data_IF_261537825468
#
_entry.id   IF_261537825468
#
_cell.length_a   1.000
_cell.length_b   1.000
_cell.length_c   1.000
_cell.angle_alpha   90.00
_cell.angle_beta   90.00
_cell.angle_gamma   90.00
#
_symmetry.space_group_name_H-M   'P 1'
#
loop_
_entity.id
_entity.type
_entity.pdbx_description
1 polymer ?
#
# COMPACT_ATOMS: atom_id res chain seq x y z
N UNK A 1 34.71 -31.94 -85.06
CA UNK A 1 33.46 -32.90 -83.57
C UNK A 1 33.55 -31.60 -82.03
N UNK A 2 33.09 -30.04 -81.89
CA UNK A 2 33.22 -29.25 -81.38
C UNK A 2 32.04 -29.94 -80.14
N UNK A 3 32.18 -30.97 -80.03
CA UNK A 3 30.18 -31.01 -78.91
C UNK A 3 30.98 -31.38 -77.84
N UNK A 4 32.23 -32.20 -77.80
CA UNK A 4 32.78 -32.78 -76.20
C UNK A 4 33.48 -31.76 -75.09
N UNK A 5 33.88 -30.38 -75.59
CA UNK A 5 34.85 -29.80 -75.08
C UNK A 5 33.11 -28.88 -74.24
N UNK A 6 32.18 -29.03 -75.20
CA UNK A 6 31.32 -28.12 -74.23
C UNK A 6 30.22 -28.64 -73.40
N UNK A 7 30.53 -29.87 -73.61
CA UNK A 7 29.44 -31.27 -72.76
C UNK A 7 30.59 -30.81 -70.98
N UNK A 8 31.65 -31.27 -71.51
CA UNK A 8 32.81 -31.70 -70.38
C UNK A 8 32.43 -30.04 -69.41
N UNK A 9 33.13 -29.34 -70.03
CA UNK A 9 32.77 -27.64 -69.69
C UNK A 9 31.33 -27.32 -68.97
N UNK A 10 30.41 -27.33 -69.59
CA UNK A 10 28.95 -26.83 -69.01
C UNK A 10 28.53 -27.96 -67.97
N UNK A 11 29.08 -29.25 -68.01
CA UNK A 11 28.41 -29.58 -66.36
C UNK A 11 29.17 -29.58 -65.61
N UNK A 12 30.67 -29.09 -65.71
CA UNK A 12 31.54 -28.35 -64.71
C UNK A 12 30.84 -26.57 -64.25
N UNK A 13 30.31 -26.65 -64.93
CA UNK A 13 29.80 -25.02 -64.68
C UNK A 13 28.42 -25.06 -64.37
N UNK A 14 27.47 -25.94 -64.28
CA UNK A 14 26.59 -26.60 -63.73
C UNK A 14 26.93 -27.27 -61.74
N UNK A 15 27.60 -27.98 -61.81
CA UNK A 15 28.35 -28.39 -60.23
C UNK A 15 28.70 -27.22 -59.74
N UNK A 16 29.56 -25.93 -60.17
CA UNK A 16 30.12 -24.84 -60.20
C UNK A 16 28.71 -23.95 -59.54
N UNK A 17 27.72 -23.95 -60.40
CA UNK A 17 26.78 -22.91 -60.29
C UNK A 17 25.78 -23.52 -59.11
N UNK A 18 25.61 -24.56 -59.51
CA UNK A 18 24.54 -25.51 -58.06
C UNK A 18 25.29 -25.22 -56.63
N UNK A 19 26.71 -25.40 -56.49
CA UNK A 19 27.20 -25.09 -55.45
C UNK A 19 27.24 -23.90 -54.81
N UNK A 20 27.70 -22.68 -55.78
CA UNK A 20 27.38 -21.28 -55.70
C UNK A 20 25.78 -21.07 -54.99
N UNK A 21 24.57 -21.71 -55.51
CA UNK A 21 23.25 -21.77 -55.25
C UNK A 21 23.24 -21.76 -53.51
N UNK A 22 24.03 -22.91 -53.38
CA UNK A 22 24.07 -23.88 -51.84
C UNK A 22 24.75 -22.73 -51.23
N UNK A 23 25.40 -22.39 -51.51
CA UNK A 23 26.49 -21.41 -50.55
C UNK A 23 25.73 -19.94 -50.17
N UNK A 24 25.04 -19.46 -51.16
CA UNK A 24 24.11 -18.34 -50.87
C UNK A 24 22.84 -19.14 -50.25
N UNK A 25 22.15 -20.24 -50.31
CA UNK A 25 21.54 -20.18 -48.91
C UNK A 25 21.68 -20.14 -48.25
N UNK A 26 23.05 -20.92 -48.08
CA UNK A 26 23.91 -20.84 -46.45
C UNK A 26 23.90 -19.85 -45.98
N UNK A 27 24.84 -19.01 -46.34
CA UNK A 27 25.13 -17.27 -46.30
C UNK A 27 23.24 -16.68 -45.52
N UNK A 28 22.49 -16.95 -46.36
CA UNK A 28 20.71 -16.51 -46.36
C UNK A 28 20.57 -17.34 -44.67
N UNK A 29 20.78 -18.41 -44.72
CA UNK A 29 20.17 -18.90 -43.35
C UNK A 29 21.22 -18.66 -41.97
N UNK A 30 22.44 -18.43 -42.25
CA UNK A 30 22.93 -17.83 -41.22
C UNK A 30 22.94 -16.04 -40.87
N UNK A 31 22.63 -15.71 -42.00
CA UNK A 31 22.02 -13.93 -41.52
C UNK A 31 20.71 -14.20 -41.03
N UNK A 32 20.05 -14.82 -41.10
CA UNK A 32 18.44 -14.86 -40.61
C UNK A 32 18.51 -15.52 -39.21
N UNK A 33 19.55 -16.36 -38.87
CA UNK A 33 20.11 -16.88 -37.88
C UNK A 33 20.57 -15.96 -36.48
N UNK A 34 21.80 -14.98 -37.68
CA UNK A 34 22.65 -13.95 -36.83
C UNK A 34 21.39 -13.02 -36.51
N UNK A 35 20.39 -12.26 -37.20
CA UNK A 35 19.38 -11.69 -36.82
C UNK A 35 18.52 -11.78 -35.66
N UNK A 36 18.04 -13.34 -35.81
CA UNK A 36 17.28 -13.82 -34.89
C UNK A 36 18.26 -13.72 -33.28
N UNK A 37 19.09 -13.81 -33.45
CA UNK A 37 20.27 -13.99 -32.01
C UNK A 37 20.54 -12.38 -31.96
N UNK A 38 20.70 -11.65 -32.44
CA UNK A 38 20.46 -10.42 -32.12
C UNK A 38 19.60 -10.09 -31.68
N UNK A 39 18.54 -10.03 -32.38
CA UNK A 39 16.96 -9.87 -31.38
C UNK A 39 16.69 -10.38 -30.47
N UNK A 40 16.87 -12.17 -29.65
CA UNK A 40 17.90 -12.52 -28.49
C UNK A 40 18.30 -11.62 -27.80
N UNK A 41 19.47 -11.32 -28.12
CA UNK A 41 20.72 -10.33 -27.50
C UNK A 41 20.00 -9.34 -26.59
N UNK A 42 19.39 -8.26 -28.27
CA UNK A 42 18.72 -7.37 -27.69
C UNK A 42 17.70 -7.30 -27.11
N UNK A 43 16.49 -8.17 -26.94
CA UNK A 43 15.39 -8.69 -25.99
C UNK A 43 15.92 -9.55 -24.70
N UNK A 44 17.41 -10.05 -24.61
CA UNK A 44 17.83 -10.92 -23.83
C UNK A 44 16.93 -11.80 -24.02
N UNK A 45 17.79 -12.68 -23.36
CA UNK A 45 16.39 -14.09 -22.52
C UNK A 45 15.45 -13.53 -21.91
N UNK A 46 14.39 -14.32 -21.61
CA UNK A 46 13.28 -13.69 -20.53
C UNK A 46 14.03 -14.01 -19.27
N UNK A 47 14.85 -13.16 -18.75
CA UNK A 47 14.88 -12.54 -17.75
C UNK A 47 14.09 -11.68 -17.41
N UNK A 48 12.78 -12.39 -17.05
CA UNK A 48 11.88 -11.88 -16.04
C UNK A 48 11.84 -10.00 -16.28
N UNK A 49 11.78 -9.67 -17.44
CA UNK A 49 11.48 -7.97 -17.92
C UNK A 49 11.01 -7.33 -16.48
N UNK A 50 11.89 -6.33 -15.91
CA UNK A 50 11.76 -5.39 -14.45
C UNK A 50 10.58 -5.07 -14.76
N UNK A 51 8.99 -6.17 -13.98
CA UNK A 51 7.69 -5.88 -14.31
C UNK A 51 7.43 -4.47 -13.96
N UNK A 52 6.88 -3.41 -14.60
CA UNK A 52 6.42 -2.22 -14.63
C UNK A 52 6.29 -1.98 -12.97
N UNK A 53 6.52 -0.75 -12.44
CA UNK A 53 5.55 -1.01 -10.48
C UNK A 53 4.40 -1.14 -10.66
N UNK A 54 3.75 -0.53 -11.86
CA UNK A 54 2.30 -0.46 -12.00
C UNK A 54 1.59 -1.61 -11.97
N UNK A 55 2.37 -3.34 -11.77
CA UNK A 55 1.41 -3.96 -11.88
C UNK A 55 1.92 -5.30 -10.81
N UNK A 56 2.67 -4.63 -9.93
CA UNK A 56 3.26 -5.30 -8.51
C UNK A 56 2.22 -5.71 -8.06
N UNK A 57 2.31 -7.27 -7.99
CA UNK A 57 0.85 -7.65 -7.63
C UNK A 57 1.13 -8.85 -5.93
N UNK A 58 1.41 -8.42 -4.95
CA UNK A 58 1.68 -9.99 -3.65
C UNK A 58 1.44 -11.33 -4.42
N UNK A 59 2.69 -12.10 -4.02
CA UNK A 59 2.19 -13.83 -4.36
C UNK A 59 2.93 -14.48 -3.41
N UNK A 60 1.98 -15.59 -3.18
CA UNK A 60 2.65 -16.47 -2.22
C UNK A 60 3.69 -17.41 -2.70
N UNK A 61 4.81 -18.26 -1.91
CA UNK A 61 4.42 -17.80 -0.44
C UNK A 61 5.05 -16.58 0.14
N UNK A 62 4.81 -16.33 1.04
CA UNK A 62 5.23 -14.90 1.97
C UNK A 62 7.18 -15.23 2.01
N UNK A 63 7.49 -14.16 1.90
CA UNK A 63 9.16 -14.31 1.63
C UNK A 63 9.85 -14.41 3.33
N UNK A 64 8.71 -13.53 4.05
CA UNK A 64 9.62 -14.00 5.62
C UNK A 64 7.92 -14.09 6.14
N UNK A 65 8.38 -14.43 7.45
CA UNK A 65 7.62 -14.44 8.87
C UNK A 65 8.27 -14.40 9.90
N UNK A 66 8.15 -12.79 10.11
CA UNK A 66 8.81 -12.63 11.26
C UNK A 66 8.18 -13.07 12.95
N UNK A 67 8.20 -13.44 13.98
CA UNK A 67 8.26 -13.84 14.89
C UNK A 67 9.16 -13.31 16.34
N UNK A 68 7.93 -13.01 16.70
CA UNK A 68 9.04 -11.88 18.40
C UNK A 68 8.16 -11.14 18.67
N UNK A 69 6.77 -11.18 18.73
CA UNK A 69 5.81 -9.85 19.46
C UNK A 69 5.15 -11.16 20.57
N UNK A 70 4.90 -10.46 21.36
CA UNK A 70 3.83 -11.75 22.80
C UNK A 70 2.50 -11.71 22.71
N UNK A 71 2.11 -10.57 21.78
CA UNK A 71 0.96 -10.49 21.64
C UNK A 71 0.14 -9.62 20.04
N UNK A 72 -0.86 -9.68 20.25
CA UNK A 72 -1.31 -9.57 18.57
C UNK A 72 -0.51 -8.39 17.46
N UNK A 73 0.08 -8.56 16.56
CA UNK A 73 0.00 -7.12 16.16
C UNK A 73 -0.81 -6.20 15.75
N UNK A 74 -0.88 -4.96 16.17
CA UNK A 74 -2.09 -4.14 15.60
C UNK A 74 -1.75 -3.45 14.43
N UNK A 75 -0.74 -2.73 14.06
CA UNK A 75 0.03 -2.04 12.78
C UNK A 75 1.40 -2.49 12.66
N UNK A 76 1.22 -2.45 11.06
CA UNK A 76 2.88 -2.46 10.58
C UNK A 76 2.79 -0.94 9.86
N UNK A 77 3.62 -0.77 9.60
CA UNK A 77 4.44 0.22 8.44
C UNK A 77 5.89 0.59 7.72
N UNK A 78 5.99 0.80 6.64
CA UNK A 78 7.45 0.92 6.36
C UNK A 78 8.47 2.06 6.40
N UNK A 79 9.23 2.56 6.60
CA UNK A 79 10.28 3.45 6.66
C UNK A 79 10.33 4.12 5.44
N UNK A 80 10.35 5.94 5.23
CA UNK A 80 9.64 5.92 3.87
C UNK A 80 11.46 6.03 3.20
N UNK A 81 12.48 5.80 3.82
CA UNK A 81 13.79 6.44 3.40
C UNK A 81 14.82 4.75 3.26
N UNK A 82 14.62 4.17 4.11
CA UNK A 82 15.26 3.09 4.81
C UNK A 82 14.81 1.98 4.57
N UNK A 83 15.51 0.43 4.64
CA UNK A 83 14.93 -0.59 4.21
C UNK A 83 14.49 -1.55 5.47
N UNK A 84 13.84 -0.51 6.46
CA UNK A 84 13.05 -0.82 7.53
C UNK A 84 11.79 -0.93 7.69
N UNK A 85 11.22 -1.45 8.38
CA UNK A 85 9.62 -2.01 8.77
C UNK A 85 9.93 -1.62 9.82
N UNK A 86 8.48 -1.43 10.62
CA UNK A 86 8.03 -1.25 11.84
C UNK A 86 6.65 -1.79 12.41
N UNK A 87 6.44 -2.88 13.42
CA UNK A 87 6.02 -3.36 13.89
C UNK A 87 5.13 -2.81 15.55
N UNK A 88 3.91 -2.01 15.72
CA UNK A 88 3.70 -1.93 16.84
C UNK A 88 2.47 -3.75 17.41
N UNK A 89 2.39 -3.77 18.87
CA UNK A 89 1.68 -5.13 19.53
C UNK A 89 0.85 -4.53 20.33
N UNK A 90 -0.18 -5.66 20.57
CA UNK A 90 -0.38 -4.91 22.27
C UNK A 90 0.33 -5.76 23.42
N UNK A 91 1.68 -5.74 23.41
CA UNK A 91 2.32 -5.76 24.19
C UNK A 91 3.33 -4.62 24.40
N UNK A 92 2.69 -3.91 24.16
CA UNK A 92 3.38 -2.80 24.28
C UNK A 92 4.59 -2.18 24.07
N UNK A 93 4.87 -2.76 22.99
CA UNK A 93 6.29 -2.92 22.34
C UNK A 93 6.22 -2.34 20.67
N UNK A 94 6.95 -1.91 20.45
CA UNK A 94 7.71 -1.56 18.82
C UNK A 94 8.56 -2.14 18.92
N UNK A 95 8.64 -2.90 17.42
CA UNK A 95 9.41 -4.02 16.89
C UNK A 95 10.10 -3.45 15.58
N UNK A 96 11.42 -2.95 15.17
CA UNK A 96 11.97 -2.61 14.03
C UNK A 96 12.97 -3.92 13.59
N UNK A 97 12.48 -3.92 11.70
CA UNK A 97 13.02 -5.24 11.33
C UNK A 97 13.57 -4.55 10.16
N UNK A 98 14.83 -5.10 9.31
CA UNK A 98 15.01 -4.99 8.43
C UNK A 98 14.34 -6.11 7.35
N UNK A 99 13.57 -5.20 6.15
CA UNK A 99 12.47 -6.01 5.24
C UNK A 99 13.15 -6.97 4.55
N UNK A 100 14.36 -6.67 4.34
CA UNK A 100 15.20 -7.12 3.28
C UNK A 100 15.82 -8.93 3.60
N UNK A 101 16.39 -8.42 5.04
CA UNK A 101 17.01 -9.84 5.14
C UNK A 101 16.54 -10.59 5.99
N UNK A 102 14.81 -9.84 6.55
CA UNK A 102 13.97 -10.41 7.88
C UNK A 102 15.43 -10.54 9.37
N UNK A 103 15.84 -9.44 9.31
CA UNK A 103 16.38 -9.41 10.84
C UNK A 103 15.46 -8.55 11.60
N UNK A 104 15.81 -9.06 12.75
CA UNK A 104 15.16 -8.26 14.28
C UNK A 104 16.11 -7.04 14.65
N UNK A 105 16.37 -6.00 14.67
CA UNK A 105 17.07 -4.55 14.94
C UNK A 105 16.83 -4.20 16.35
N UNK A 106 15.75 -3.99 16.28
CA UNK A 106 15.50 -3.28 17.91
C UNK A 106 13.83 -3.50 17.97
N UNK A 107 13.87 -3.23 19.43
CA UNK A 107 12.82 -3.07 20.39
C UNK A 107 12.88 -1.38 21.10
N UNK A 108 11.86 -0.29 20.92
CA UNK A 108 11.40 0.51 21.53
C UNK A 108 10.08 0.24 22.74
N UNK A 109 10.58 0.24 24.02
CA UNK A 109 9.51 0.06 25.00
C UNK A 109 9.44 1.55 25.63
N UNK A 110 8.81 1.89 26.06
CA UNK A 110 7.94 2.57 26.85
C UNK A 110 6.45 3.62 27.26
N UNK A 111 5.69 2.68 26.40
CA UNK A 111 4.37 2.78 26.54
C UNK A 111 4.25 1.59 27.70
N UNK A 112 2.54 1.88 28.60
CA UNK A 112 2.13 1.77 29.49
C UNK A 112 1.14 0.51 29.47
N UNK A 113 0.68 0.58 28.19
CA UNK A 113 -0.55 0.09 27.63
C UNK A 113 -0.03 -0.53 25.99
N UNK A 114 -1.17 -1.45 25.59
CA UNK A 114 -1.19 -2.04 24.06
C UNK A 114 -0.97 -0.75 23.10
N UNK A 115 -0.63 -0.69 22.47
CA UNK A 115 -0.25 -0.07 21.01
C UNK A 115 -1.29 -0.11 19.94
N UNK A 116 -2.18 0.97 19.93
CA UNK A 116 -2.85 0.96 18.56
C UNK A 116 -2.37 1.28 17.11
N UNK A 117 -1.75 1.97 17.01
CA UNK A 117 -1.45 2.66 15.99
C UNK A 117 0.06 3.31 15.78
N UNK A 118 1.09 3.35 14.55
CA UNK A 118 2.04 3.93 13.76
C UNK A 118 2.34 4.63 13.24
N UNK A 119 3.11 5.70 13.02
CA UNK A 119 3.19 6.64 12.05
C UNK A 119 4.55 6.88 11.83
N UNK A 120 5.15 6.88 10.46
CA UNK A 120 6.21 7.71 10.40
C UNK A 120 5.85 9.34 10.06
N UNK A 121 7.07 10.42 10.13
CA UNK A 121 6.78 11.51 9.93
C UNK A 121 7.44 11.40 8.20
N UNK A 122 7.10 12.23 7.21
CA UNK A 122 7.68 12.04 5.99
C UNK A 122 9.40 12.50 5.44
N UNK A 123 9.93 12.81 6.58
CA UNK A 123 11.26 12.76 6.74
C UNK A 123 12.13 11.09 7.02
N UNK A 124 10.59 10.69 7.57
CA UNK A 124 11.09 9.25 8.15
C UNK A 124 12.79 9.69 9.70
N UNK A 125 12.36 10.80 10.18
CA UNK A 125 13.47 10.91 11.63
C UNK A 125 12.31 10.65 12.23
N UNK A 126 11.30 10.94 12.59
CA UNK A 126 10.55 11.04 13.91
C UNK A 126 8.92 9.73 13.46
N UNK A 127 8.96 8.86 14.48
CA UNK A 127 7.94 8.06 14.99
C UNK A 127 6.94 8.26 15.80
N UNK A 128 5.67 8.51 15.20
CA UNK A 128 4.38 8.46 16.02
C UNK A 128 4.00 7.12 16.62
N UNK A 129 3.50 7.04 17.69
CA UNK A 129 3.04 5.75 18.40
C UNK A 129 2.02 6.17 18.91
N UNK A 130 0.82 5.46 19.18
CA UNK A 130 -0.43 6.15 19.84
C UNK A 130 -0.49 4.83 21.09
N UNK A 131 -0.99 4.76 22.24
CA UNK A 131 -1.36 4.06 23.19
C UNK A 131 -2.66 3.70 23.83
N UNK A 132 -3.65 2.94 24.20
CA UNK A 132 -4.42 2.43 25.34
C UNK A 132 -4.07 2.92 26.32
N UNK A 133 -3.06 3.88 26.77
CA UNK A 133 -2.19 4.48 28.40
C UNK A 133 -2.62 5.75 28.13
N UNK A 134 -3.55 6.53 26.94
CA UNK A 134 -4.16 7.66 26.53
C UNK A 134 -3.08 8.49 26.08
N UNK A 135 -1.53 7.81 25.83
CA UNK A 135 -0.46 8.75 25.39
C UNK A 135 -0.22 8.39 24.02
N UNK A 136 0.31 9.23 23.08
CA UNK A 136 1.07 9.68 22.31
C UNK A 136 2.42 9.85 22.37
N UNK A 137 3.45 9.10 21.97
CA UNK A 137 4.88 9.28 22.33
C UNK A 137 5.09 9.56 20.97
N UNK A 138 6.71 10.26 20.87
CA UNK A 138 7.32 11.15 19.43
C UNK A 138 8.60 9.81 19.92
N UNK A 139 9.09 8.92 19.24
CA UNK A 139 10.44 9.03 18.94
C UNK A 139 11.52 9.30 17.91
N UNK A 140 12.33 9.75 18.19
CA UNK A 140 13.68 9.37 17.45
C UNK A 140 14.11 8.86 16.74
N UNK A 141 14.08 8.18 15.24
CA UNK A 141 14.61 7.08 14.94
C UNK A 141 16.09 7.57 14.12
N UNK A 142 16.61 8.57 14.39
CA UNK A 142 18.06 9.03 13.80
C UNK A 142 19.21 8.17 14.59
N UNK A 143 19.53 8.28 15.67
CA UNK A 143 20.62 8.33 17.25
C UNK A 143 20.25 7.30 18.31
N UNK A 144 19.21 7.86 18.64
CA UNK A 144 19.18 7.34 20.02
C UNK A 144 18.01 6.41 20.17
N UNK A 145 16.79 6.36 19.29
CA UNK A 145 15.72 5.24 19.54
C UNK A 145 15.11 5.74 20.70
N UNK A 146 15.25 7.13 21.29
CA UNK A 146 14.64 7.22 22.61
C UNK A 146 13.49 8.07 22.24
N UNK A 147 12.59 8.09 23.44
CA UNK A 147 11.22 8.77 23.54
C UNK A 147 11.83 10.29 23.78
N UNK A 148 11.36 11.02 22.53
CA UNK A 148 11.42 12.58 22.59
C UNK A 148 10.63 13.39 23.15
N UNK A 149 9.33 12.92 23.07
CA UNK A 149 8.17 13.29 24.00
C UNK A 149 7.11 12.06 24.08
N UNK A 150 6.27 12.83 24.89
CA UNK A 150 5.21 11.71 25.52
C UNK A 150 3.94 12.90 25.67
N UNK A 151 3.04 13.39 24.27
CA UNK A 151 1.97 13.95 24.63
C UNK A 151 0.88 13.61 25.10
N UNK A 152 0.24 13.81 26.18
CA UNK A 152 -1.23 13.57 26.95
C UNK A 152 -2.09 14.94 27.16
N UNK A 153 -3.40 14.34 27.20
CA UNK A 153 -4.74 15.46 27.08
C UNK A 153 -6.01 14.70 25.64
N UNK A 154 -5.63 13.34 25.28
CA UNK A 154 -6.94 12.77 25.38
C UNK A 154 -7.22 11.69 26.68
N UNK A 155 -8.68 11.82 26.83
CA UNK A 155 -9.62 11.20 28.23
C UNK A 155 -9.86 9.46 28.00
N UNK A 156 -9.15 8.82 27.13
CA UNK A 156 -9.16 7.91 27.00
C UNK A 156 -8.66 6.87 26.10
N UNK A 157 -8.45 5.74 25.49
CA UNK A 157 -7.17 4.69 24.77
C UNK A 157 -7.63 6.06 23.30
N UNK A 158 -6.32 6.25 22.65
CA UNK A 158 -6.06 6.48 20.98
C UNK A 158 -6.04 5.43 20.19
N UNK A 159 -6.96 5.38 19.31
CA UNK A 159 -6.79 4.39 18.71
C UNK A 159 -5.86 4.76 17.36
N UNK A 160 -5.41 6.20 16.71
CA UNK A 160 -4.89 6.15 15.91
C UNK A 160 -4.23 7.27 15.80
N UNK A 161 -3.20 7.44 15.13
CA UNK A 161 -1.98 8.30 15.07
C UNK A 161 -1.72 8.75 13.42
N UNK A 162 -1.07 9.99 12.74
CA UNK A 162 -0.89 9.95 11.55
C UNK A 162 -0.30 11.47 11.66
N UNK A 163 0.39 11.61 11.07
CA UNK A 163 1.27 12.87 10.46
C UNK A 163 1.07 13.50 9.83
N UNK A 164 0.95 14.90 9.64
CA UNK A 164 0.81 16.17 8.60
C UNK A 164 2.04 15.58 7.37
N UNK A 165 1.55 16.16 6.08
CA UNK A 165 2.32 15.98 5.46
C UNK A 165 3.88 16.84 5.48
N UNK A 166 3.73 17.86 6.20
CA UNK A 166 4.91 19.32 5.92
C UNK A 166 5.57 18.62 7.58
N UNK A 167 5.18 17.94 8.66
CA UNK A 167 5.75 16.95 9.74
C UNK A 167 5.72 17.94 10.46
N UNK A 168 5.38 19.33 10.89
CA UNK A 168 4.94 19.86 11.65
C UNK A 168 3.84 19.92 12.78
N UNK A 169 2.86 18.56 12.17
CA UNK A 169 2.25 18.67 13.13
C UNK A 169 1.44 17.06 13.12
N UNK A 170 1.11 16.48 14.17
CA UNK A 170 0.77 15.03 14.76
C UNK A 170 -0.90 14.99 14.95
N UNK A 171 -2.24 14.39 13.96
CA UNK A 171 -2.80 13.98 15.06
C UNK A 171 -3.20 12.94 15.36
N UNK A 172 -4.17 12.74 16.09
CA UNK A 172 -4.55 11.78 16.77
C UNK A 172 -6.35 11.66 16.60
N UNK A 173 -6.73 10.10 17.05
CA UNK A 173 -8.19 9.57 17.04
C UNK A 173 -8.45 9.06 18.35
N UNK A 174 -9.28 9.03 19.17
CA UNK A 174 -9.88 8.73 20.71
C UNK A 174 -10.86 8.35 20.51
N UNK A 175 -11.46 7.42 21.44
CA UNK A 175 -12.17 6.73 22.40
C UNK A 175 -13.26 8.07 22.66
N UNK A 176 -12.46 9.32 23.05
CA UNK A 176 -13.31 10.35 23.99
C UNK A 176 -14.43 10.80 23.48
N UNK A 177 -13.94 10.59 21.93
CA UNK A 177 -15.10 10.90 20.62
C UNK A 177 -14.39 11.86 19.64
N UNK A 178 -13.25 12.49 20.10
CA UNK A 178 -12.30 14.08 19.73
C UNK A 178 -11.26 13.11 18.59
N UNK A 179 -10.64 14.23 17.71
CA UNK A 179 -9.44 14.10 17.15
C UNK A 179 -8.92 15.53 17.56
N UNK A 180 -7.66 14.97 18.14
CA UNK A 180 -6.39 15.99 18.47
C UNK A 180 -5.69 16.29 17.50
N UNK A 181 -5.06 17.46 17.18
CA UNK A 181 -3.76 18.14 16.41
C UNK A 181 -2.62 18.74 17.29
N UNK A 182 -1.58 17.82 17.41
CA UNK A 182 -0.43 18.13 18.10
C UNK A 182 0.70 18.99 17.74
N UNK A 183 1.04 20.16 17.65
CA UNK A 183 2.31 20.33 17.32
C UNK A 183 3.74 19.65 18.01
N UNK A 184 4.52 19.01 16.81
CA UNK A 184 5.35 18.00 17.36
C UNK A 184 6.57 19.09 18.05
N UNK A 185 7.02 20.29 17.58
CA UNK A 185 7.86 21.18 18.21
C UNK A 185 7.57 21.13 19.75
N UNK A 186 6.15 21.44 19.77
CA UNK A 186 5.83 21.89 21.31
C UNK A 186 5.29 21.23 22.31
N UNK A 187 4.72 19.70 21.67
CA UNK A 187 3.96 18.77 22.34
C UNK A 187 2.30 19.37 22.76
N UNK A 188 2.50 20.77 22.44
CA UNK A 188 0.85 20.77 22.54
C UNK A 188 -0.25 20.66 21.64
N UNK A 189 -1.52 20.31 22.47
CA UNK A 189 -2.81 20.51 21.25
C UNK A 189 -3.13 22.02 21.03
N UNK A 190 -2.90 22.48 19.30
CA UNK A 190 -3.18 23.04 18.82
C UNK A 190 -5.06 23.03 18.54
N UNK A 191 -5.23 21.94 18.05
CA UNK A 191 -6.60 21.99 17.62
C UNK A 191 -7.43 20.86 18.44
N UNK A 192 -8.46 20.71 18.89
CA UNK A 192 -9.46 19.84 18.61
C UNK A 192 -10.59 19.74 17.79
N UNK A 193 -11.00 18.51 17.16
CA UNK A 193 -12.07 18.61 16.34
C UNK A 193 -12.87 17.53 17.05
N UNK A 194 -14.48 18.09 17.31
CA UNK A 194 -15.39 17.40 17.94
C UNK A 194 -17.01 17.25 16.79
N UNK A 195 -17.18 16.81 16.81
CA UNK A 195 -18.36 15.94 16.00
C UNK A 195 -18.88 14.93 15.94
N UNK A 196 -18.20 13.98 15.80
CA UNK A 196 -18.26 12.35 16.26
C UNK A 196 -19.13 12.02 17.50
N UNK A 197 -20.23 10.90 17.07
CA UNK A 197 -21.03 10.29 18.15
C UNK A 197 -20.79 9.39 19.13
N UNK A 198 -19.57 8.85 18.63
CA UNK A 198 -18.81 7.28 19.30
C UNK A 198 -17.57 7.38 18.94
N UNK A 199 -16.61 6.86 19.42
CA UNK A 199 -15.28 6.01 19.10
C UNK A 199 -14.86 6.65 17.88
N UNK A 200 -13.92 7.42 17.74
CA UNK A 200 -13.17 7.44 16.28
C UNK A 200 -11.76 6.15 16.07
N UNK A 201 -12.28 5.62 14.84
CA UNK A 201 -10.91 4.67 15.32
C UNK A 201 -9.85 5.04 14.64
N UNK A 202 -10.27 5.73 13.37
CA UNK A 202 -8.89 5.89 12.47
C UNK A 202 -8.73 7.33 11.65
N UNK A 203 -7.75 7.65 11.66
CA UNK A 203 -7.42 8.97 11.63
C UNK A 203 -6.62 9.18 10.07
N UNK A 204 -6.44 9.91 9.09
CA UNK A 204 -5.35 9.83 7.89
C UNK A 204 -5.59 11.45 7.41
N UNK A 205 -4.33 12.07 7.03
CA UNK A 205 -4.35 12.99 6.22
C UNK A 205 -4.38 13.19 4.96
N UNK A 206 -4.40 13.78 3.81
CA UNK A 206 -4.68 14.13 2.47
C UNK A 206 -3.24 14.55 1.86
N UNK A 207 -2.70 13.75 0.94
CA UNK A 207 -1.16 14.39 0.43
C UNK A 207 -1.19 15.74 0.59
N UNK A 208 -1.77 16.74 0.60
CA UNK A 208 -1.87 18.22 0.36
C UNK A 208 -1.66 18.79 1.80
N UNK A 209 -2.01 17.89 2.74
CA UNK A 209 -2.41 18.28 4.19
C UNK A 209 -3.63 19.20 4.62
N UNK A 210 -4.21 19.42 3.76
CA UNK A 210 -5.82 20.25 3.99
C UNK A 210 -7.06 19.90 4.45
N UNK A 211 -6.75 18.24 3.75
CA UNK A 211 -7.85 17.65 4.28
C UNK A 211 -7.53 16.35 5.41
N UNK A 212 -8.76 15.97 6.40
CA UNK A 212 -8.78 15.05 7.08
C UNK A 212 -9.85 14.07 7.19
N UNK A 213 -9.16 13.00 7.17
CA UNK A 213 -10.61 11.51 6.96
C UNK A 213 -10.60 11.10 8.36
N UNK A 214 -11.69 10.79 8.62
CA UNK A 214 -12.03 10.04 9.93
C UNK A 214 -12.95 9.28 10.02
N UNK A 215 -12.86 7.96 10.56
CA UNK A 215 -14.01 7.43 10.63
C UNK A 215 -13.79 7.12 12.11
N UNK A 216 -15.29 6.37 12.10
CA UNK A 216 -15.93 6.52 13.83
C UNK A 216 -17.02 5.18 13.61
N UNK A 217 -17.24 4.66 15.15
CA UNK A 217 -18.26 3.22 15.51
C UNK A 217 -19.81 3.92 14.81
N UNK A 218 -19.92 5.23 14.98
CA UNK A 218 -20.86 6.03 14.69
C UNK A 218 -21.77 5.56 12.90
N UNK A 219 -20.46 4.83 12.20
CA UNK A 219 -20.74 4.10 11.31
C UNK A 219 -20.27 5.52 9.94
N UNK A 220 -20.31 6.54 9.88
CA UNK A 220 -19.66 8.12 9.33
C UNK A 220 -18.33 8.01 9.54
N UNK A 221 -18.09 8.53 8.06
CA UNK A 221 -16.85 8.72 7.60
C UNK A 221 -16.71 10.13 7.32
N UNK A 222 -15.74 10.96 8.28
CA UNK A 222 -15.88 12.46 8.35
C UNK A 222 -14.76 13.47 7.71
N UNK A 223 -15.05 14.07 6.74
CA UNK A 223 -13.85 14.89 6.17
C UNK A 223 -13.65 16.14 6.91
N UNK A 224 -12.44 16.85 7.54
CA UNK A 224 -12.81 18.03 7.80
C UNK A 224 -11.58 19.17 7.10
N UNK A 225 -12.02 20.28 7.12
CA UNK A 225 -11.00 21.17 6.86
C UNK A 225 -9.72 21.85 7.97
N UNK A 226 -8.53 21.38 7.96
CA UNK A 226 -7.77 21.75 8.84
C UNK A 226 -7.53 23.39 9.25
N UNK A 227 -7.83 23.80 8.42
CA UNK A 227 -7.65 25.22 8.95
C UNK A 227 -8.72 25.78 9.44
N UNK A 228 -9.89 25.55 9.12
CA UNK A 228 -11.17 25.93 9.75
C UNK A 228 -12.06 25.49 10.87
N UNK A 229 -11.59 23.99 10.81
CA UNK A 229 -12.05 22.78 11.92
C UNK A 229 -13.16 22.51 11.63
N UNK A 230 -14.34 22.97 10.12
CA UNK A 230 -15.20 22.43 9.64
C UNK A 230 -15.45 21.05 9.30
N UNK A 231 -16.58 20.62 9.38
CA UNK A 231 -16.97 19.13 8.84
C UNK A 231 -17.16 19.18 7.40
N UNK A 232 -16.58 19.07 6.34
CA UNK A 232 -16.90 19.38 4.97
C UNK A 232 -17.53 18.80 4.59
N UNK A 233 -18.00 17.89 4.70
CA UNK A 233 -18.29 16.23 4.29
C UNK A 233 -18.68 14.94 5.10
N UNK A 234 -19.87 14.68 5.55
CA UNK A 234 -19.66 13.59 6.35
C UNK A 234 -20.48 12.44 5.26
N UNK A 235 -19.83 11.54 5.15
CA UNK A 235 -20.09 10.12 4.33
C UNK A 235 -20.82 9.45 5.53
N UNK A 236 -22.30 8.86 4.82
CA UNK A 236 -23.11 7.42 5.65
C UNK A 236 -23.57 6.84 4.63
N UNK A 237 -22.73 5.57 4.36
CA UNK A 237 -23.65 4.93 3.39
C UNK A 237 -23.12 3.03 4.18
N UNK A 238 -21.90 3.43 5.13
CA UNK A 238 -22.18 2.00 5.47
C UNK A 238 -22.86 1.53 6.85
N UNK A 239 -23.20 0.08 6.78
CA UNK A 239 -24.17 -0.95 7.57
C UNK A 239 -23.83 -0.49 8.77
N UNK A 240 -22.26 -0.53 9.05
CA UNK A 240 -21.88 -0.60 10.14
C UNK A 240 -20.96 -0.29 10.65
N UNK A 241 -19.76 -0.22 11.58
CA UNK A 241 -19.03 0.20 12.24
C UNK A 241 -17.93 0.63 11.45
N UNK A 242 -16.73 1.77 10.97
CA UNK A 242 -15.64 2.09 9.64
C UNK A 242 -14.78 1.81 10.65
N UNK A 243 -13.72 0.81 9.90
CA UNK A 243 -12.74 0.08 10.72
C UNK A 243 -11.02 1.57 10.35
N UNK A 244 -11.69 1.46 9.21
CA UNK A 244 -10.29 2.29 8.59
C UNK A 244 -10.42 2.37 7.19
N UNK A 245 -9.55 3.52 6.68
CA UNK A 245 -9.84 4.83 5.61
C UNK A 245 -8.68 5.11 5.11
N UNK A 246 -7.97 4.82 3.89
CA UNK A 246 -7.25 5.30 3.44
C UNK A 246 -7.69 6.44 1.85
N UNK A 247 -6.65 7.56 1.60
CA UNK A 247 -6.70 8.50 0.80
C UNK A 247 -6.18 7.67 -0.48
N UNK A 248 -7.02 7.78 -1.63
CA UNK A 248 -6.53 7.18 -2.82
C UNK A 248 -5.16 8.66 -3.44
N UNK A 249 -3.85 7.80 -3.60
CA UNK A 249 -2.83 8.62 -4.36
C UNK A 249 -3.67 9.37 -5.67
N UNK A 250 -3.07 10.03 -6.52
CA UNK A 250 -3.38 10.52 -7.66
C UNK A 250 -3.31 9.72 -8.35
N UNK A 251 -2.38 8.88 -8.77
CA UNK A 251 -2.29 7.78 -9.78
C UNK A 251 -3.55 6.93 -9.70
N UNK A 252 -4.28 6.89 -8.91
CA UNK A 252 -5.37 5.92 -8.68
C UNK A 252 -6.99 6.18 -9.31
N UNK A 253 -6.79 7.85 -9.78
CA UNK A 253 -8.08 8.75 -10.19
C UNK A 253 -8.69 8.54 -11.56
N UNK A 254 -7.94 7.69 -12.74
CA UNK A 254 -8.10 7.24 -13.80
C UNK A 254 -8.97 6.05 -13.35
N UNK A 255 -8.41 5.21 -13.18
CA UNK A 255 -8.68 3.58 -12.51
C UNK A 255 -10.44 4.16 -11.78
N UNK A 256 -10.16 4.70 -10.89
CA UNK A 256 -11.44 5.07 -9.94
C UNK A 256 -12.16 6.20 -10.93
N UNK A 257 -12.54 6.93 -11.83
CA UNK A 257 -13.21 7.33 -12.32
C UNK A 257 -13.51 6.14 -13.37
N UNK A 258 -12.77 5.81 -14.55
CA UNK A 258 -13.43 4.30 -15.91
C UNK A 258 -14.28 3.20 -14.54
N UNK A 259 -13.93 3.14 -13.30
CA UNK A 259 -14.68 2.47 -12.40
C UNK A 259 -15.98 2.65 -12.57
N UNK A 260 -16.67 3.89 -11.88
CA UNK A 260 -17.23 4.56 -11.75
C UNK A 260 -17.94 5.04 -12.57
N UNK A 261 -18.00 4.80 -13.82
CA UNK A 261 -18.71 4.70 -15.19
C UNK A 261 -19.09 5.99 -15.60
N UNK A 262 -18.52 6.98 -15.24
CA UNK A 262 -18.24 8.35 -15.95
C UNK A 262 -18.26 8.43 -17.30
N UNK A 263 -19.24 7.98 -18.17
CA UNK A 263 -19.83 8.53 -19.41
C UNK A 263 -19.64 9.71 -19.56
N UNK A 264 -18.56 10.39 -20.87
CA UNK A 264 -18.25 11.66 -21.03
C UNK A 264 -19.04 12.34 -21.15
N UNK A 265 -20.30 12.06 -20.92
CA UNK A 265 -21.76 13.14 -20.28
C UNK A 265 -21.22 13.60 -19.07
N UNK A 266 -21.24 13.14 -18.03
CA UNK A 266 -20.95 13.61 -16.81
C UNK A 266 -19.85 13.65 -16.06
N UNK A 267 -18.95 14.78 -16.18
CA UNK A 267 -17.69 15.44 -16.13
C UNK A 267 -17.04 14.12 -15.03
N UNK A 268 -16.14 13.50 -15.43
CA UNK A 268 -14.80 13.02 -14.35
C UNK A 268 -14.79 13.64 -12.75
N UNK A 269 -14.81 12.59 -12.01
CA UNK A 269 -14.64 12.66 -10.66
C UNK A 269 -13.38 13.27 -10.49
N UNK A 270 -13.18 14.98 -10.18
CA UNK A 270 -11.86 15.62 -9.87
C UNK A 270 -11.20 14.81 -8.36
N UNK A 271 -11.64 13.95 -7.41
CA UNK A 271 -11.67 13.69 -6.20
C UNK A 271 -11.56 15.14 -5.58
N UNK A 272 -10.83 14.84 -4.01
CA UNK A 272 -9.56 13.44 -3.59
C UNK A 272 -10.74 12.82 -3.66
N UNK A 273 -9.88 11.41 -3.91
CA UNK A 273 -10.85 9.70 -3.56
C UNK A 273 -10.55 9.01 -2.43
N UNK A 274 -11.00 8.72 -1.49
CA UNK A 274 -11.05 8.08 -0.48
C UNK A 274 -11.67 6.65 -0.26
N UNK A 275 -10.88 5.46 0.03
CA UNK A 275 -11.29 4.05 0.60
C UNK A 275 -11.86 4.21 2.05
N UNK A 276 -12.74 3.62 2.12
CA UNK A 276 -13.27 3.14 3.63
C UNK A 276 -13.41 1.35 3.94
N UNK A 277 -13.27 0.82 4.74
CA UNK A 277 -13.25 -0.35 5.20
C UNK A 277 -14.05 -0.44 6.06
N UNK A 278 -14.99 -1.53 6.33
CA UNK A 278 -16.20 -1.25 7.35
C UNK A 278 -16.60 -2.47 8.00
N UNK A 279 -16.91 -3.53 9.11
CA UNK A 279 -17.46 -4.42 10.19
C UNK A 279 -18.77 -4.86 8.85
N UNK A 280 -18.76 -4.19 7.95
CA UNK A 280 -19.95 -4.65 7.50
C UNK A 280 -19.58 -5.77 6.02
N UNK A 281 -18.21 -5.60 6.01
CA UNK A 281 -17.24 -6.79 5.48
C UNK A 281 -17.34 -6.22 3.37
N UNK A 282 -17.86 -4.64 3.99
CA UNK A 282 -17.22 -3.94 2.45
C UNK A 282 -16.05 -2.59 2.26
N UNK A 283 -15.63 -2.78 1.18
CA UNK A 283 -15.44 -1.31 1.11
C UNK A 283 -15.60 -0.63 -0.02
N UNK A 284 -15.58 0.77 0.77
CA UNK A 284 -16.37 1.96 0.06
C UNK A 284 -15.71 2.58 -0.99
N UNK A 285 -15.60 3.11 -2.35
CA UNK A 285 -14.85 3.89 -2.73
C UNK A 285 -15.68 5.50 -2.63
N UNK A 286 -15.36 6.54 -2.71
CA UNK A 286 -15.96 7.96 -1.99
C UNK A 286 -14.92 8.76 -3.43
N UNK A 287 -15.67 10.00 -4.05
CA UNK A 287 -15.13 11.21 -3.96
C UNK A 287 -15.68 12.22 -3.28
N UNK A 288 -14.81 12.56 -2.29
CA UNK A 288 -15.14 13.57 -0.97
C UNK A 288 -15.24 15.05 -1.97
N UNK A 289 -15.23 15.21 -3.42
CA UNK A 289 -15.17 16.24 -4.08
C UNK A 289 -17.14 16.90 -3.89
N UNK A 290 -17.89 15.31 -4.65
CA UNK A 290 -19.08 15.24 -4.12
C UNK A 290 -20.26 14.36 -3.35
N UNK A 291 -19.11 14.17 -2.58
CA UNK A 291 -19.39 13.51 -1.18
C UNK A 291 -20.28 12.36 -1.38
N UNK A 292 -20.27 11.52 -2.59
CA UNK A 292 -21.06 10.60 -3.10
C UNK A 292 -19.90 9.09 -2.54
N UNK A 293 -20.62 7.86 -2.63
CA UNK A 293 -20.46 6.76 -2.77
C UNK A 293 -20.06 6.68 -4.44
N UNK A 294 -19.24 6.11 -5.14
CA UNK A 294 -18.95 5.77 -6.47
C UNK A 294 -19.26 4.40 -6.87
N UNK A 295 -18.56 3.40 -5.73
CA UNK A 295 -19.17 2.18 -5.78
C UNK A 295 -18.31 1.25 -4.28
N UNK A 296 -18.88 -0.39 -4.53
CA UNK A 296 -18.63 -0.95 -3.24
C UNK A 296 -17.66 -1.99 -4.04
N UNK A 297 -16.99 -2.53 -2.87
CA UNK A 297 -16.07 -3.50 -3.30
C UNK A 297 -16.88 -4.66 -2.36
N UNK A 298 -17.24 -5.47 -2.98
CA UNK A 298 -17.94 -6.98 -1.44
C UNK A 298 -17.09 -8.15 -1.98
N UNK A 299 -16.43 -8.84 -1.33
CA UNK A 299 -16.48 -10.32 -1.22
C UNK A 299 -15.40 -10.49 -0.02
N UNK A 300 -15.05 -9.78 1.10
CA UNK A 300 -14.55 -10.27 2.38
C UNK A 300 -15.27 -11.14 3.07
N UNK A 301 -15.27 -11.91 4.05
CA UNK A 301 -16.24 -12.97 4.30
C UNK A 301 -16.61 -12.40 6.20
N UNK A 302 -15.76 -10.98 6.76
CA UNK A 302 -15.69 -10.57 7.58
C UNK A 302 -14.97 -9.33 7.43
N UNK A 303 -14.71 -8.11 9.01
CA UNK A 303 -14.59 -7.22 9.46
C UNK A 303 -13.18 -7.23 8.07
N UNK A 304 -13.71 -5.61 7.69
CA UNK A 304 -11.97 -4.95 7.29
C UNK A 304 -11.94 -4.56 8.28
N UNK A 305 -10.05 -4.56 8.49
CA UNK A 305 -9.09 -3.94 9.24
C UNK A 305 -8.37 -2.89 8.48
N UNK A 306 -7.70 -3.26 7.51
CA UNK A 306 -6.51 -2.67 7.31
C UNK A 306 -6.99 -1.94 4.95
N UNK A 307 -6.50 -1.34 4.64
CA UNK A 307 -6.26 -0.37 3.66
C UNK A 307 -5.03 -0.14 3.04
N UNK A 308 -5.00 -0.41 1.89
CA UNK A 308 -3.05 -0.07 1.91
C UNK A 308 -3.35 0.60 -0.48
N UNK A 309 -3.48 1.62 -0.61
CA UNK A 309 -3.40 1.88 -2.21
C UNK A 309 -2.09 1.39 -2.37
N UNK A 310 -2.18 0.69 -3.73
CA UNK A 310 -1.33 0.62 -4.36
C UNK A 310 -0.59 1.71 -4.96
N UNK A 311 0.90 2.75 -5.10
CA UNK A 311 1.51 3.52 -5.40
C UNK A 311 1.31 4.06 -6.73
N UNK A 312 0.98 2.60 -7.87
CA UNK A 312 0.55 3.10 -9.31
C UNK A 312 -0.83 3.33 -9.05
N UNK A 313 -1.87 3.04 -8.68
CA UNK A 313 -3.08 3.54 -7.97
C UNK A 313 -4.09 2.68 -8.88
N UNK A 314 -3.74 1.40 -9.76
CA UNK A 314 -4.26 0.74 -10.66
C UNK A 314 -4.71 -0.39 -9.39
N UNK A 315 -4.34 -0.58 -8.11
CA UNK A 315 -4.51 -2.11 -6.87
C UNK A 315 -4.81 -1.18 -5.63
N UNK A 316 -5.68 -1.77 -4.74
CA UNK A 316 -6.14 -1.69 -3.83
C UNK A 316 -5.87 -3.35 -2.92
N UNK A 317 -5.17 -3.20 -1.18
CA UNK A 317 -5.20 -4.18 -1.04
C UNK A 317 -5.75 -4.14 0.66
N UNK A 318 -6.37 -4.94 0.96
CA UNK A 318 -7.07 -5.31 2.16
C UNK A 318 -6.97 -6.19 2.89
N UNK A 319 -7.09 -5.55 4.27
CA UNK A 319 -6.96 -7.11 5.44
C UNK A 319 -8.05 -7.24 6.10
N UNK A 320 -8.70 -7.99 6.32
CA UNK A 320 -9.41 -8.59 7.15
C UNK A 320 -9.63 -9.66 8.15
N UNK A 321 -10.85 -9.43 9.20
CA UNK A 321 -10.65 -10.38 10.09
C UNK A 321 -11.47 -12.12 9.23
N UNK A 322 -11.30 -11.98 8.52
CA UNK A 322 -11.67 -13.41 7.66
C UNK A 322 -10.01 -13.63 7.44
N UNK A 323 -9.15 -13.32 8.15
CA UNK A 323 -7.42 -13.67 8.02
C UNK A 323 -6.82 -13.89 6.19
N UNK A 324 -7.26 -13.12 5.78
CA UNK A 324 -6.89 -12.95 4.29
C UNK A 324 -6.57 -11.87 4.46
N UNK A 325 -5.28 -11.37 3.00
CA UNK A 325 -5.04 -10.09 2.14
C UNK A 325 -6.03 -10.53 0.74
N UNK A 326 -6.43 -9.32 0.72
CA UNK A 326 -7.57 -9.11 -0.69
C UNK A 326 -6.67 -8.18 -1.98
N UNK A 327 -6.28 -8.70 -3.03
CA UNK A 327 -5.87 -7.78 -4.07
C UNK A 327 -6.70 -7.01 -4.91
N UNK A 328 -7.67 -6.00 -4.86
CA UNK A 328 -9.02 -5.64 -5.58
C UNK A 328 -8.25 -4.51 -6.86
N UNK A 329 -8.48 -5.13 -7.86
CA UNK A 329 -8.90 -4.16 -9.27
C UNK A 329 -9.30 -3.14 -9.40
N UNK A 330 -9.43 -1.65 -9.13
CA UNK A 330 -9.88 -0.87 -9.01
C UNK A 330 -10.98 -0.74 -10.11
N UNK A 331 -10.17 -0.30 -11.25
CA UNK A 331 -11.13 -0.93 -12.70
C UNK A 331 -12.56 -1.39 -12.72
N UNK A 332 -12.07 -2.60 -12.44
CA UNK A 332 -13.23 -3.74 -12.92
C UNK A 332 -13.75 -3.70 -11.68
N UNK A 333 -13.39 -3.26 -10.47
CA UNK A 333 -14.19 -3.48 -9.45
C UNK A 333 -14.05 -5.01 -8.79
N UNK A 334 -12.98 -5.63 -9.21
CA UNK A 334 -13.21 -7.74 -9.05
C UNK A 334 -12.05 -7.58 -7.62
N UNK A 335 -12.31 -8.48 -7.45
CA UNK A 335 -11.21 -8.91 -6.19
C UNK A 335 -10.31 -9.90 -7.29
N UNK A 336 -9.59 -9.36 -7.62
CA UNK A 336 -7.87 -10.09 -8.38
C UNK A 336 -7.82 -11.42 -7.46
N UNK A 337 -6.89 -11.44 -6.52
CA UNK A 337 -6.23 -12.22 -5.55
C UNK A 337 -6.65 -11.86 -4.47
N UNK A 338 -7.06 -13.46 -3.69
CA UNK A 338 -6.99 -14.29 -2.18
C UNK A 338 -5.98 -14.70 -2.01
N UNK A 339 -5.23 -14.07 -0.86
CA UNK A 339 -4.06 -14.20 -0.33
C UNK A 339 -4.22 -15.18 0.89
N UNK A 340 -3.88 -16.09 1.35
CA UNK A 340 -4.47 -16.53 2.96
C UNK A 340 -3.03 -16.08 3.61
N UNK A 341 -3.62 -14.91 4.18
CA UNK A 341 -2.26 -14.37 5.08
C UNK A 341 -1.29 -14.88 6.43
N UNK A 342 -2.60 -14.81 7.37
CA UNK A 342 -2.53 -15.33 8.44
C UNK A 342 -3.23 -16.54 9.15
N UNK A 343 -2.56 -16.99 10.31
CA UNK A 343 -3.65 -18.65 11.03
C UNK A 343 -5.02 -17.89 11.54
N UNK A 344 -5.11 -16.09 12.01
CA UNK A 344 -5.68 -15.89 13.08
C UNK A 344 -5.69 -14.39 11.56
N UNK A 345 -6.80 -14.04 12.33
CA UNK A 345 -7.22 -12.59 11.79
C UNK A 345 -5.74 -11.36 10.98
N UNK A 346 -6.40 -10.81 10.41
CA UNK A 346 -5.24 -9.76 9.92
C UNK A 346 -5.54 -8.46 10.33
N UNK A 347 -4.71 -7.54 10.49
CA UNK A 347 -5.06 -6.38 11.34
C UNK A 347 -4.92 -5.22 10.53
N UNK A 348 -3.65 -5.76 10.11
CA UNK A 348 -2.90 -3.97 9.52
C UNK A 348 -2.15 -4.87 7.49
N UNK A 349 -2.47 -3.69 7.17
CA UNK A 349 -1.94 -4.02 6.11
C UNK A 349 -0.80 -2.53 5.45
N UNK A 350 0.16 -2.51 4.81
CA UNK A 350 1.03 -1.20 4.26
C UNK A 350 1.47 -2.23 2.86
N UNK A 351 2.01 -0.77 1.99
CA UNK A 351 2.64 -1.06 0.55
C UNK A 351 3.78 0.04 0.63
N UNK A 352 5.35 -0.68 0.29
CA UNK A 352 6.20 0.06 -0.06
C UNK A 352 5.73 0.82 -1.34
N UNK A 353 6.40 2.08 -0.73
CA UNK A 353 6.22 2.87 -2.18
C UNK A 353 6.92 2.92 -3.35
N UNK A 354 8.10 2.52 -3.40
CA UNK A 354 8.80 1.84 -3.96
C UNK A 354 9.76 0.59 -4.68
N UNK A 355 8.99 -0.17 -3.41
CA UNK A 355 9.56 -1.28 -3.64
C UNK A 355 9.06 -2.37 -3.94
N UNK A 356 8.51 -3.62 -4.21
CA UNK A 356 7.79 -4.84 -4.58
C UNK A 356 7.65 -5.50 -3.47
N UNK A 357 7.27 -4.60 -2.25
CA UNK A 357 7.04 -5.22 -0.95
C UNK A 357 5.95 -5.10 -0.01
N UNK A 358 4.73 -5.57 0.10
CA UNK A 358 4.07 -5.44 1.51
C UNK A 358 4.23 -6.20 2.96
N UNK A 359 3.95 -5.60 3.42
CA UNK A 359 3.46 -5.85 4.92
C UNK A 359 2.12 -5.85 5.30
N UNK A 360 2.18 -7.00 6.48
CA UNK A 360 0.80 -7.63 6.99
C UNK A 360 1.69 -7.95 8.53
N UNK A 361 0.03 -7.47 9.34
CA UNK A 361 0.53 -7.56 10.35
C UNK A 361 -0.41 -9.02 11.10
N UNK A 362 -0.58 -9.66 12.00
CA UNK A 362 -1.72 -10.52 12.44
C UNK A 362 -1.65 -10.51 13.90
N UNK A 363 -3.17 -10.86 14.21
CA UNK A 363 -3.58 -11.60 15.61
C UNK A 363 -2.58 -12.70 16.14
N UNK A 364 -1.91 -13.43 15.01
CA UNK A 364 -1.43 -14.40 15.30
C UNK A 364 0.73 -14.38 15.58
N UNK A 365 0.70 -13.34 15.82
CA UNK A 365 1.75 -12.35 16.16
C UNK A 365 2.68 -12.42 15.63
N UNK A 366 2.40 -12.17 14.82
CA UNK A 366 3.10 -12.81 13.28
C UNK A 366 3.18 -11.50 12.51
N UNK A 367 4.26 -10.96 12.09
CA UNK A 367 4.55 -10.06 10.52
C UNK A 367 5.05 -10.79 9.65
N UNK A 368 4.17 -10.68 8.51
CA UNK A 368 4.78 -11.38 6.89
C UNK A 368 5.19 -10.47 6.03
N UNK A 369 5.87 -10.39 5.37
CA UNK A 369 6.76 -9.64 4.35
C UNK A 369 6.26 -10.50 3.01
N UNK A 370 5.61 -9.97 2.06
CA UNK A 370 5.43 -10.66 0.46
C UNK A 370 6.13 -9.90 -0.51
N UNK A 371 6.69 -10.74 -1.31
CA UNK A 371 7.51 -9.85 -2.51
C UNK A 371 6.12 -9.95 -3.63
N UNK A 372 6.45 -8.43 -4.03
CA UNK A 372 5.33 -8.19 -5.27
C UNK A 372 6.11 -8.66 -6.69
N UNK A 373 5.05 -9.55 -7.42
CA UNK A 373 5.73 -10.22 -8.52
C UNK A 373 4.94 -9.88 -9.93
#
# INVERSE_FOLDING_TARGET
MPGEVERKFGGLLEKKWTSVIRLQKKVMELESKLNEAEKEYIEGAPTRGKRCPTEWIPRPPEKFCLTGHRAPVTRVIFHPVFSIMVSASEDATIKVWDFETGEYERTLKGHTDSIQDITFDPSGKLLASCSADMSIKLWDFQQSYECVRTMLGHDHNVSSVAFMPAGDFVVSASRDKTVKMWEVATGYCVKTFVGHRDWVRMVRSSSDGTLLATCSNDQSVRVWTVATKECRVELRAHDHVVECVAWAPEAAAAPINEAAGADNRKGAHRGPFLASGSRDKTIRIWDVGAGVALFVLVGHDNWVRGLAFHPGGKFLVSASDDKTLRVWDLRNKRCMKVLDAHKHFCTSVDFHKSHPYVISGGVDQTVKVWECR
#
